data_IF_679622573802
#
_entry.id   IF_679622573802
#
_cell.length_a   1.000
_cell.length_b   1.000
_cell.length_c   1.000
_cell.angle_alpha   90.00
_cell.angle_beta   90.00
_cell.angle_gamma   90.00
#
_symmetry.space_group_name_H-M   'P 1'
#
loop_
_entity.id
_entity.type
_entity.pdbx_description
1 polymer ?
#
# COMPACT_ATOMS: atom_id res chain seq x y z
N UNK A 1 -2.67 9.75 -6.26
CA UNK A 1 -3.67 10.36 -5.83
C UNK A 1 -3.76 9.68 -4.56
N UNK A 2 -3.22 8.72 -3.69
CA UNK A 2 -3.46 7.61 -2.77
C UNK A 2 -2.21 8.38 -1.74
N UNK A 3 -1.42 8.88 -1.85
CA UNK A 3 -1.06 9.62 -1.08
C UNK A 3 -1.08 10.62 -0.43
N UNK A 4 -2.08 11.73 -1.51
CA UNK A 4 -2.39 12.84 -0.45
C UNK A 4 -3.95 13.08 -0.38
N UNK A 5 -4.00 11.87 -0.26
CA UNK A 5 -5.80 11.75 0.28
C UNK A 5 -5.61 11.59 2.03
N UNK A 6 -4.29 10.93 2.60
CA UNK A 6 -4.61 10.35 3.70
C UNK A 6 -5.47 9.50 4.52
N UNK A 7 -6.70 8.42 3.64
CA UNK A 7 -7.42 7.75 4.38
C UNK A 7 -6.62 6.33 3.95
N UNK A 8 -6.57 5.21 5.01
CA UNK A 8 -6.42 4.25 4.69
C UNK A 8 -7.58 3.73 3.64
N UNK A 9 -6.39 2.46 2.58
CA UNK A 9 -7.04 1.78 1.57
C UNK A 9 -7.18 0.47 2.03
N UNK A 10 -8.35 -0.18 2.11
CA UNK A 10 -8.36 -1.35 2.71
C UNK A 10 -8.46 -2.61 1.99
N UNK A 11 -8.80 -2.60 0.72
CA UNK A 11 -8.60 -3.44 -0.63
C UNK A 11 -8.49 -2.52 -1.97
N UNK A 12 -7.88 -3.33 -2.50
CA UNK A 12 -7.72 -2.58 -4.38
C UNK A 12 -8.84 -3.69 -5.27
N UNK A 13 -9.88 -2.98 -6.04
CA UNK A 13 -10.82 -3.39 -6.76
C UNK A 13 -10.15 -3.42 -8.09
N UNK A 14 -10.05 -4.07 -9.04
CA UNK A 14 -9.53 -4.41 -10.63
C UNK A 14 -11.02 -4.92 -11.45
N UNK A 15 -11.62 -3.74 -11.47
CA UNK A 15 -12.58 -3.45 -12.31
C UNK A 15 -12.57 -4.41 -13.61
N UNK A 16 -13.26 -5.07 -14.43
CA UNK A 16 -13.49 -4.85 -15.72
C UNK A 16 -11.91 -5.76 -16.40
N UNK A 17 -11.72 -6.55 -14.88
CA UNK A 17 -10.06 -7.29 -15.22
C UNK A 17 -10.38 -8.41 -16.51
N UNK A 18 -11.11 -8.85 -16.74
CA UNK A 18 -11.32 -9.98 -17.55
C UNK A 18 -12.55 -10.35 -18.08
N UNK A 19 -12.24 -10.62 -19.16
CA UNK A 19 -14.17 -11.57 -19.42
C UNK A 19 -14.19 -13.14 -19.98
N UNK A 20 -14.90 -14.09 -19.96
CA UNK A 20 -14.47 -15.90 -20.43
C UNK A 20 -15.28 -15.46 -21.50
N UNK A 21 -15.17 -16.30 -22.63
CA UNK A 21 -15.47 -16.35 -23.81
C UNK A 21 -14.80 -17.13 -24.77
N UNK A 22 -16.09 -18.49 -25.81
CA UNK A 22 -15.53 -18.86 -26.28
C UNK A 22 -14.49 -20.27 -25.50
N UNK A 23 -13.88 -20.65 -24.28
CA UNK A 23 -13.53 -21.39 -23.40
C UNK A 23 -12.40 -21.01 -23.08
N UNK A 24 -11.46 -19.36 -23.25
CA UNK A 24 -11.43 -18.89 -22.99
C UNK A 24 -10.92 -17.26 -22.43
N UNK A 25 -9.95 -17.14 -21.76
CA UNK A 25 -9.58 -15.79 -20.72
C UNK A 25 -9.22 -14.84 -21.25
N UNK A 26 -9.95 -13.59 -21.71
CA UNK A 26 -9.22 -12.68 -22.30
C UNK A 26 -9.16 -11.70 -20.90
N UNK A 27 -8.07 -10.55 -21.25
CA UNK A 27 -7.15 -9.36 -20.23
C UNK A 27 -7.85 -8.16 -21.64
N UNK A 28 -8.60 -7.73 -21.69
CA UNK A 28 -9.13 -6.04 -22.38
C UNK A 28 -8.22 -4.94 -22.31
N UNK A 29 -7.35 -4.98 -21.25
CA UNK A 29 -6.61 -4.41 -20.80
C UNK A 29 -5.53 -4.36 -20.46
N UNK A 30 -5.21 -5.70 -20.01
CA UNK A 30 -3.93 -6.24 -19.89
C UNK A 30 -3.89 -6.76 -18.62
N UNK A 31 -2.73 -7.15 -18.22
CA UNK A 31 -2.75 -7.77 -16.67
C UNK A 31 -1.73 -7.57 -16.00
N UNK A 32 -1.96 -8.09 -14.39
CA UNK A 32 -1.39 -7.19 -13.34
C UNK A 32 -1.28 -5.89 -13.05
N UNK A 33 -2.15 -5.01 -13.31
CA UNK A 33 -2.08 -3.63 -12.91
C UNK A 33 -2.66 -3.77 -11.46
N UNK A 34 -3.43 -4.40 -11.30
CA UNK A 34 -4.41 -4.77 -9.69
C UNK A 34 -2.93 -5.35 -8.59
N UNK A 35 -2.16 -6.10 -9.11
CA UNK A 35 -1.07 -6.81 -8.31
C UNK A 35 -0.16 -5.56 -7.98
N UNK A 36 0.45 -4.80 -8.95
CA UNK A 36 1.18 -3.90 -9.19
C UNK A 36 1.01 -2.63 -8.26
N UNK A 37 -0.36 -2.34 -8.24
CA UNK A 37 -1.16 -1.54 -7.01
C UNK A 37 -0.60 -2.14 -5.86
N UNK A 38 -0.82 -3.20 -5.66
CA UNK A 38 -0.68 -3.73 -3.94
C UNK A 38 0.60 -3.87 -3.98
N UNK A 39 1.63 -4.18 -4.49
CA UNK A 39 3.19 -4.38 -4.16
C UNK A 39 3.62 -3.04 -4.03
N UNK A 40 3.27 -2.23 -4.44
CA UNK A 40 3.56 -1.04 -4.64
C UNK A 40 2.84 -0.37 -3.42
N UNK A 41 2.22 -0.47 -3.01
CA UNK A 41 1.05 0.40 -1.53
C UNK A 41 0.56 -0.43 -0.78
N UNK A 42 1.58 -2.01 -0.61
CA UNK A 42 1.41 -2.72 0.65
C UNK A 42 -0.27 -2.86 0.69
N UNK A 43 -0.86 -2.75 -0.07
CA UNK A 43 -2.20 -3.16 0.15
C UNK A 43 -2.72 -4.69 0.15
N UNK A 44 -3.25 -5.38 1.13
CA UNK A 44 -3.08 -6.46 1.51
C UNK A 44 -4.24 -7.37 0.35
N UNK A 45 -4.92 -6.82 0.12
CA UNK A 45 -6.23 -7.30 -0.56
C UNK A 45 -6.95 -7.06 -2.01
N UNK A 46 -6.57 -8.08 -2.73
CA UNK A 46 -6.94 -7.89 -4.46
C UNK A 46 -8.30 -8.15 -4.58
N UNK A 47 -9.21 -7.57 -5.10
CA UNK A 47 -10.53 -8.45 -5.72
C UNK A 47 -10.78 -7.81 -7.54
N UNK A 48 -10.80 -9.38 -7.97
CA UNK A 48 -10.63 -9.11 -9.62
C UNK A 48 -12.74 -9.74 -9.73
N UNK A 49 -12.79 -8.16 -10.65
CA UNK A 49 -14.09 -8.13 -11.03
C UNK A 49 -14.35 -7.96 -12.54
N UNK A 50 -14.66 -9.05 -12.91
CA UNK A 50 -15.17 -9.70 -14.37
C UNK A 50 -16.19 -9.09 -15.13
N UNK A 51 -16.00 -8.45 -16.32
CA UNK A 51 -16.57 -7.98 -17.01
C UNK A 51 -18.23 -9.39 -17.43
N UNK A 52 -19.05 -9.08 -17.24
CA UNK A 52 -19.68 -10.16 -16.75
C UNK A 52 -20.83 -9.47 -17.29
N UNK A 53 -21.83 -10.36 -18.56
CA UNK A 53 -23.15 -9.57 -19.14
C UNK A 53 -24.16 -9.79 -18.40
N UNK A 54 -24.58 -10.29 -17.13
CA UNK A 54 -25.52 -10.50 -16.32
C UNK A 54 -25.21 -9.49 -15.37
N UNK A 55 -24.69 -9.25 -15.04
CA UNK A 55 -23.65 -8.15 -14.11
C UNK A 55 -24.23 -6.36 -14.73
N UNK A 56 -24.01 -6.42 -15.97
CA UNK A 56 -24.47 -5.10 -16.87
C UNK A 56 -26.25 -5.34 -17.13
N UNK A 57 -26.45 -6.37 -17.26
CA UNK A 57 -27.56 -6.49 -17.47
C UNK A 57 -28.71 -6.46 -16.09
N UNK A 58 -28.36 -6.47 -14.62
CA UNK A 58 -28.98 -6.36 -13.39
C UNK A 58 -29.17 -4.77 -13.59
N UNK A 59 -28.28 -3.71 -14.11
CA UNK A 59 -28.41 -2.56 -14.11
C UNK A 59 -29.47 -1.80 -14.89
N UNK A 60 -29.66 -2.73 -16.21
CA UNK A 60 -31.06 -1.86 -16.74
C UNK A 60 -32.25 -2.65 -15.99
N UNK A 61 -32.24 -3.51 -15.34
CA UNK A 61 -33.27 -4.07 -14.78
C UNK A 61 -33.67 -3.71 -13.53
N UNK A 62 -32.84 -2.49 -12.74
CA UNK A 62 -32.25 -2.19 -11.47
C UNK A 62 -32.53 -3.26 -10.09
N UNK A 63 -32.32 -4.33 -10.69
CA UNK A 63 -32.36 -5.56 -9.44
C UNK A 63 -30.82 -5.56 -9.32
N UNK A 64 -30.26 -5.69 -8.08
CA UNK A 64 -28.60 -6.11 -8.06
C UNK A 64 -28.42 -7.62 -8.65
N UNK A 65 -27.45 -7.48 -8.99
CA UNK A 65 -26.60 -9.01 -9.29
C UNK A 65 -26.72 -9.98 -8.28
N UNK A 66 -25.69 -9.21 -6.86
CA UNK A 66 -26.04 -9.97 -5.73
C UNK A 66 -27.48 -10.10 -5.03
N UNK A 67 -28.56 -9.57 -5.71
CA UNK A 67 -30.19 -10.27 -5.55
C UNK A 67 -30.45 -11.09 -6.59
N UNK A 68 -30.21 -10.69 -7.63
CA UNK A 68 -30.55 -11.61 -8.67
C UNK A 68 -30.00 -12.77 -8.68
N UNK A 69 -28.91 -13.46 -8.16
CA UNK A 69 -28.18 -14.53 -8.42
C UNK A 69 -27.24 -14.32 -7.37
N UNK A 70 -27.89 -14.27 -6.05
CA UNK A 70 -26.35 -14.95 -4.90
C UNK A 70 -25.97 -15.68 -4.61
N UNK A 71 -25.57 -16.40 -5.37
CA UNK A 71 -25.11 -17.67 -5.34
C UNK A 71 -23.68 -17.68 -6.59
N UNK A 72 -24.27 -16.77 -7.51
CA UNK A 72 -23.43 -16.41 -8.79
C UNK A 72 -21.88 -15.79 -8.37
N UNK A 73 -21.06 -15.61 -9.32
CA UNK A 73 -19.73 -15.25 -8.87
C UNK A 73 -18.91 -14.19 -8.79
N UNK A 74 -20.35 -13.19 -9.63
CA UNK A 74 -19.99 -11.98 -9.05
C UNK A 74 -20.51 -11.62 -7.76
N UNK A 75 -21.87 -12.24 -6.98
CA UNK A 75 -22.33 -12.12 -5.93
C UNK A 75 -21.49 -12.76 -4.87
N UNK A 76 -20.75 -13.87 -5.04
CA UNK A 76 -19.37 -14.45 -3.79
C UNK A 76 -18.30 -13.21 -3.90
N UNK A 77 -17.64 -12.81 -5.05
CA UNK A 77 -16.88 -11.32 -4.83
C UNK A 77 -17.39 -10.06 -3.88
N UNK A 78 -18.22 -9.76 -4.68
CA UNK A 78 -19.09 -9.07 -3.65
C UNK A 78 -19.29 -8.97 -2.20
N UNK A 79 -19.63 -10.38 -1.74
CA UNK A 79 -19.65 -10.59 -0.76
C UNK A 79 -18.04 -10.75 0.35
N UNK A 80 -17.36 -11.18 -0.36
CA UNK A 80 -16.23 -11.34 0.07
C UNK A 80 -15.24 -10.26 0.75
N UNK A 81 -15.56 -9.20 -0.52
CA UNK A 81 -14.92 -7.64 -0.51
C UNK A 81 -15.82 -7.02 0.65
N UNK A 82 -17.43 -7.43 0.91
CA UNK A 82 -17.65 -6.86 2.02
C UNK A 82 -17.73 -6.87 3.14
N UNK A 83 -17.06 -8.68 3.63
CA UNK A 83 -16.52 -9.09 4.54
C UNK A 83 -15.17 -8.29 4.78
N UNK A 84 -14.56 -8.32 3.37
CA UNK A 84 -12.87 -7.96 4.29
C UNK A 84 -12.96 -6.39 4.69
N UNK A 85 -13.99 -5.53 3.88
CA UNK A 85 -14.21 -4.05 4.05
C UNK A 85 -14.44 -4.09 5.91
N UNK A 86 -15.62 -4.97 6.31
CA UNK A 86 -15.83 -4.85 7.80
C UNK A 86 -14.38 -5.61 8.39
N UNK A 87 -13.89 -6.43 8.32
CA UNK A 87 -13.00 -7.00 9.13
C UNK A 87 -11.39 -5.99 9.53
N UNK A 88 -11.11 -5.42 7.67
CA UNK A 88 -9.96 -4.29 7.87
C UNK A 88 -10.61 -2.53 8.51
N UNK A 89 -11.53 -2.17 8.68
CA UNK A 89 -12.44 -1.44 9.66
C UNK A 89 -12.42 -2.20 11.28
N UNK A 90 -12.83 -2.48 11.28
CA UNK A 90 -12.62 -3.19 12.70
C UNK A 90 -11.05 -3.16 13.33
N UNK A 91 -10.39 -3.43 12.39
CA UNK A 91 -8.68 -3.78 12.55
C UNK A 91 -8.10 -2.30 12.76
N UNK A 92 -8.76 -1.87 11.46
CA UNK A 92 -8.58 0.37 12.20
C UNK A 92 -8.67 0.32 13.12
N UNK A 93 -9.76 0.30 13.71
CA UNK A 93 -10.47 1.05 15.01
C UNK A 93 -9.83 0.94 16.10
N UNK A 94 -9.23 -0.53 16.14
CA UNK A 94 -8.59 -1.08 17.30
C UNK A 94 -7.25 -0.61 17.22
N UNK A 95 -6.40 -0.64 16.35
CA UNK A 95 -5.14 -0.39 16.19
C UNK A 95 -4.69 1.26 16.87
N UNK A 96 -4.60 1.56 18.11
CA UNK A 96 -4.13 3.03 18.22
C UNK A 96 -2.63 3.21 18.97
N UNK A 97 -1.47 2.28 17.92
CA UNK A 97 -0.20 2.67 18.67
C UNK A 97 0.67 3.00 16.96
N UNK A 98 1.31 3.60 16.71
CA UNK A 98 2.17 4.12 15.50
C UNK A 98 3.34 3.40 15.87
N UNK A 99 2.92 2.51 14.89
CA UNK A 99 4.22 1.59 14.82
C UNK A 99 5.47 1.82 13.98
N UNK A 100 5.48 3.28 13.30
CA UNK A 100 6.75 3.72 13.21
C UNK A 100 6.55 5.24 13.99
N UNK A 101 7.99 5.24 13.99
CA UNK A 101 7.98 6.61 14.87
C UNK A 101 10.15 7.25 14.26
N UNK A 102 10.26 8.38 14.62
CA UNK A 102 11.22 8.51 14.09
C UNK A 102 11.78 9.32 15.53
N UNK A 103 12.79 8.67 16.05
CA UNK A 103 13.34 9.14 17.36
C UNK A 103 15.24 10.04 16.98
N UNK A 104 14.65 11.65 17.21
CA UNK A 104 15.81 12.68 17.10
C UNK A 104 17.28 12.28 17.58
N UNK A 105 16.99 11.64 19.36
CA UNK A 105 18.08 11.55 19.71
C UNK A 105 19.20 10.60 18.87
N UNK A 106 18.93 9.40 18.21
CA UNK A 106 19.64 8.79 17.57
C UNK A 106 19.78 8.40 16.17
N UNK A 107 18.74 9.53 15.51
CA UNK A 107 18.65 9.59 14.31
C UNK A 107 18.30 8.71 13.24
N UNK A 108 17.29 8.17 14.41
CA UNK A 108 17.17 6.72 13.22
C UNK A 108 15.34 6.34 13.43
N UNK A 109 14.48 5.97 12.34
CA UNK A 109 13.10 5.62 12.08
C UNK A 109 13.14 4.19 12.77
N UNK A 110 12.35 4.58 13.98
CA UNK A 110 11.96 3.01 14.67
C UNK A 110 10.83 2.68 14.10
N UNK A 111 11.03 1.26 13.92
CA UNK A 111 9.47 0.25 13.03
C UNK A 111 9.49 -0.54 13.87
N UNK A 112 8.11 -0.84 14.49
CA UNK A 112 7.51 -1.88 15.06
C UNK A 112 6.27 -2.60 13.57
N UNK A 113 6.37 -3.45 13.43
CA UNK A 113 5.46 -3.89 12.29
C UNK A 113 4.17 -4.14 13.05
N UNK A 114 3.06 -4.31 12.84
CA UNK A 114 1.75 -4.33 13.61
C UNK A 114 1.73 -5.78 13.04
N UNK A 115 1.10 -6.56 14.77
CA UNK A 115 1.41 -8.03 14.78
C UNK A 115 2.32 -8.76 15.14
N UNK A 116 3.89 -8.09 15.52
CA UNK A 116 5.18 -8.25 15.21
C UNK A 116 5.78 -8.00 16.18
N UNK A 117 6.42 -8.46 17.45
CA UNK A 117 7.09 -8.34 18.35
C UNK A 117 8.14 -7.56 18.73
N UNK A 118 8.76 -8.05 17.40
CA UNK A 118 10.06 -7.14 16.32
C UNK A 118 10.17 -5.70 16.11
N UNK A 119 10.78 -4.90 17.07
CA UNK A 119 11.40 -3.87 16.96
C UNK A 119 12.89 -3.63 15.96
N UNK A 120 12.93 -2.43 15.13
CA UNK A 120 14.03 -2.66 14.13
C UNK A 120 14.33 -0.62 13.78
N UNK A 121 15.31 -0.73 13.65
CA UNK A 121 16.01 0.73 13.61
C UNK A 121 16.43 0.80 12.24
N UNK A 122 15.20 1.78 11.26
CA UNK A 122 16.22 1.92 9.57
C UNK A 122 16.66 3.78 9.70
N UNK A 123 17.88 3.68 8.91
CA UNK A 123 18.45 4.77 8.82
C UNK A 123 17.25 5.91 7.51
N UNK A 124 17.11 7.17 7.69
CA UNK A 124 16.04 7.74 7.02
C UNK A 124 16.19 7.69 5.59
N UNK A 125 17.62 8.00 5.28
CA UNK A 125 18.22 8.03 3.78
C UNK A 125 17.63 6.56 3.29
N UNK A 126 17.97 5.63 3.88
CA UNK A 126 17.44 4.31 3.38
C UNK A 126 15.79 4.10 3.10
N UNK A 127 15.67 4.34 3.73
CA UNK A 127 13.56 4.49 3.57
C UNK A 127 13.35 5.49 2.39
N UNK A 128 14.10 6.67 2.48
CA UNK A 128 13.56 7.89 1.51
C UNK A 128 14.18 7.40 0.09
N UNK A 129 15.62 6.59 0.26
CA UNK A 129 16.22 6.43 -1.37
C UNK A 129 14.96 4.92 -1.58
N UNK A 130 14.42 3.88 -0.94
CA UNK A 130 13.59 2.91 -1.14
C UNK A 130 12.36 3.12 -1.53
N UNK A 131 11.93 4.43 -2.05
CA UNK A 131 10.81 4.75 -2.37
C UNK A 131 10.49 4.03 -3.92
N UNK A 132 9.17 3.23 -3.55
CA UNK A 132 8.68 2.55 -5.07
C UNK A 132 7.42 3.54 -5.55
N UNK A 133 7.54 4.37 -5.32
CA UNK A 133 6.38 5.18 -5.81
C UNK A 133 6.53 5.52 -7.42
N UNK A 134 5.59 5.96 -8.25
CA UNK A 134 6.07 5.88 -10.26
C UNK A 134 6.27 6.96 -9.94
N UNK A 135 6.17 8.09 -9.09
CA UNK A 135 7.31 9.21 -9.18
C UNK A 135 8.60 9.13 -8.91
N UNK A 136 9.11 8.01 -7.86
CA UNK A 136 10.77 7.19 -8.08
C UNK A 136 11.47 6.08 -8.98
N UNK A 137 9.59 5.71 -9.75
CA UNK A 137 10.34 4.45 -10.64
C UNK A 137 9.76 5.18 -11.76
N UNK A 138 10.05 4.22 -13.18
CA UNK A 138 9.16 4.92 -14.31
C UNK A 138 8.85 3.26 -14.60
N UNK A 139 7.82 3.99 -14.88
CA UNK A 139 6.34 2.72 -14.88
C UNK A 139 6.86 1.41 -16.40
N UNK A 140 7.14 1.72 -17.13
CA UNK A 140 8.02 1.35 -18.50
C UNK A 140 8.81 0.37 -18.46
N UNK A 141 9.94 1.15 -17.85
CA UNK A 141 11.20 0.38 -17.19
C UNK A 141 11.52 -0.17 -16.21
N UNK A 142 10.87 0.04 -15.25
CA UNK A 142 10.94 -0.63 -13.72
C UNK A 142 12.34 0.34 -13.07
N UNK A 143 13.43 0.95 -13.48
CA UNK A 143 13.93 1.65 -13.18
C UNK A 143 14.01 3.00 -12.41
N UNK A 144 15.01 2.95 -11.12
CA UNK A 144 14.91 3.61 -9.97
C UNK A 144 15.13 5.41 -10.96
N UNK A 145 14.35 6.42 -10.84
CA UNK A 145 14.22 8.11 -11.14
C UNK A 145 15.36 8.57 -10.19
N UNK A 146 14.94 8.30 -9.24
CA UNK A 146 16.01 8.62 -8.02
C UNK A 146 17.39 8.19 -7.73
N UNK A 147 18.03 8.92 -8.42
CA UNK A 147 19.54 8.39 -8.42
C UNK A 147 20.69 8.67 -6.79
N UNK A 148 20.91 7.54 -6.60
CA UNK A 148 21.97 7.44 -5.17
C UNK A 148 23.22 8.65 -5.40
N UNK A 149 22.38 9.53 -4.46
CA UNK A 149 22.88 10.57 -4.33
C UNK A 149 22.46 11.81 -4.48
N UNK A 150 21.40 12.32 -4.79
CA UNK A 150 19.93 13.05 -4.69
C UNK A 150 19.23 13.75 -3.40
N UNK A 151 19.38 12.57 -2.69
CA UNK A 151 18.71 12.35 -0.98
C UNK A 151 20.10 12.32 -0.14
N UNK A 152 20.20 13.58 0.49
CA UNK A 152 21.04 14.00 1.37
C UNK A 152 20.63 12.83 2.80
N UNK A 153 22.02 12.30 3.34
CA UNK A 153 22.43 11.70 4.33
C UNK A 153 21.95 12.00 6.27
N UNK A 154 21.80 12.96 5.98
CA UNK A 154 21.05 13.45 7.19
C UNK A 154 19.81 13.97 6.89
N UNK A 155 19.23 13.37 5.65
CA UNK A 155 17.94 13.85 5.35
C UNK A 155 16.95 13.29 6.62
N UNK A 156 15.97 13.84 7.04
CA UNK A 156 15.11 13.66 8.51
C UNK A 156 13.12 13.55 8.24
N UNK A 157 12.48 12.84 8.47
CA UNK A 157 11.16 13.18 8.33
C UNK A 157 10.75 14.08 9.19
N UNK A 158 9.77 14.98 8.42
CA UNK A 158 9.47 15.78 8.79
C UNK A 158 7.48 15.35 9.57
N UNK A 159 6.90 14.30 9.20
CA UNK A 159 6.08 13.99 9.89
C UNK A 159 6.08 12.52 9.61
N UNK A 160 5.56 11.63 10.44
CA UNK A 160 5.27 10.00 10.18
C UNK A 160 3.65 9.93 10.77
N UNK A 161 2.54 9.48 9.70
CA UNK A 161 1.42 9.17 10.18
C UNK A 161 0.98 7.92 9.80
N UNK A 162 0.79 6.95 10.18
CA UNK A 162 -0.03 5.71 10.17
C UNK A 162 -1.15 5.77 8.57
N UNK A 163 -1.07 4.32 8.15
CA UNK A 163 -1.50 4.66 6.66
C UNK A 163 -2.83 3.17 6.97
N UNK A 164 -3.52 3.05 8.22
CA UNK A 164 -4.16 1.43 8.57
C UNK A 164 -3.12 0.70 8.94
N UNK A 165 -3.26 -0.54 8.64
CA UNK A 165 -2.26 -1.68 9.26
C UNK A 165 -1.25 -1.79 8.43
N UNK A 166 -1.50 -1.24 7.32
CA UNK A 166 -0.96 -1.71 5.78
C UNK A 166 0.64 -0.87 5.62
N UNK A 167 0.72 0.52 6.05
CA UNK A 167 1.93 1.29 5.71
C UNK A 167 1.78 2.29 6.95
N UNK A 168 2.60 3.04 6.82
CA UNK A 168 3.05 4.57 6.78
C UNK A 168 3.19 5.34 6.18
N UNK A 169 2.46 7.02 6.22
CA UNK A 169 2.72 8.15 5.28
C UNK A 169 4.30 8.77 5.93
N UNK A 170 4.91 8.84 5.13
CA UNK A 170 6.09 9.76 5.92
C UNK A 170 6.44 11.02 4.74
N UNK A 171 6.04 12.37 5.69
CA UNK A 171 6.57 13.77 4.50
C UNK A 171 7.79 13.86 4.77
N UNK A 172 8.80 14.05 3.91
CA UNK A 172 10.39 14.91 3.82
C UNK A 172 10.41 16.07 3.23
N UNK A 173 11.48 16.66 3.74
CA UNK A 173 11.81 18.20 3.87
C UNK A 173 12.05 18.28 2.39
N UNK A 174 12.10 17.51 1.26
CA UNK A 174 11.85 17.87 -0.39
C UNK A 174 10.71 17.95 -0.76
N UNK A 175 9.92 17.98 -0.08
CA UNK A 175 8.45 18.43 -0.49
C UNK A 175 7.76 16.43 -0.79
N UNK A 176 8.58 15.75 -0.19
CA UNK A 176 7.89 14.61 -0.89
C UNK A 176 7.08 14.19 0.10
N UNK A 177 6.24 13.28 -0.20
CA UNK A 177 4.75 12.05 0.53
C UNK A 177 4.99 10.85 -0.10
N UNK A 178 5.88 10.02 0.90
CA UNK A 178 6.01 8.67 0.45
C UNK A 178 5.18 7.93 1.36
N UNK A 179 4.48 6.87 0.76
CA UNK A 179 3.96 5.55 1.67
C UNK A 179 4.92 4.74 1.80
N UNK A 180 5.34 4.01 2.81
CA UNK A 180 6.35 2.95 2.91
C UNK A 180 5.65 1.71 3.67
N UNK A 181 5.15 1.10 2.88
CA UNK A 181 4.77 -0.68 3.35
C UNK A 181 5.18 -0.91 4.51
N UNK A 182 4.84 -1.54 5.17
CA UNK A 182 5.43 -2.48 6.78
C UNK A 182 6.38 -3.43 6.11
N UNK A 183 5.59 -4.25 5.70
CA UNK A 183 6.31 -5.47 4.60
C UNK A 183 7.43 -4.85 3.97
N UNK A 184 7.76 -3.62 3.28
CA UNK A 184 8.47 -3.05 2.71
C UNK A 184 9.93 -2.88 3.75
N UNK A 185 9.36 -2.27 4.51
CA UNK A 185 10.32 -1.43 5.42
C UNK A 185 10.82 -3.16 6.13
N UNK A 186 10.50 -4.18 6.32
CA UNK A 186 10.90 -5.40 7.01
C UNK A 186 12.25 -5.68 6.27
N UNK A 187 11.55 -5.63 4.97
CA UNK A 187 12.88 -5.67 3.88
C UNK A 187 14.29 -5.02 4.00
N UNK A 188 13.98 -3.73 4.59
CA UNK A 188 14.98 -2.82 4.31
C UNK A 188 16.53 -2.80 5.25
N UNK A 189 17.43 -2.68 4.62
CA UNK A 189 18.98 -2.38 4.90
C UNK A 189 18.84 -1.81 7.24
N UNK A 190 18.78 -2.73 8.10
CA UNK A 190 18.66 -2.56 9.51
C UNK A 190 19.88 -1.48 9.88
N UNK A 191 19.52 -0.45 10.55
CA UNK A 191 20.65 0.34 11.29
C UNK A 191 21.33 -0.61 12.62
N UNK A 192 22.72 -1.16 12.12
CA UNK A 192 22.86 -1.63 13.48
C UNK A 192 23.73 -1.54 14.60
N UNK A 193 24.15 0.15 14.25
CA UNK A 193 25.11 0.57 14.78
C UNK A 193 23.96 2.01 14.93
N UNK A 194 23.99 2.39 16.14
CA UNK A 194 23.24 3.78 16.14
C UNK A 194 24.20 5.05 16.21
N UNK A 195 24.20 6.06 15.60
CA UNK A 195 24.89 7.09 15.44
C UNK A 195 25.25 7.60 16.78
N UNK A 196 26.11 7.88 17.40
CA UNK A 196 26.30 8.21 18.47
C UNK A 196 26.15 9.88 18.10
N UNK A 197 24.80 10.52 19.13
CA UNK A 197 24.82 12.14 19.09
C UNK A 197 26.41 12.93 19.14
N UNK A 198 26.92 13.70 18.24
CA UNK A 198 28.10 14.22 18.45
C UNK A 198 27.60 15.01 19.35
N UNK A 199 28.35 15.33 20.59
CA UNK A 199 28.25 16.33 22.06
C UNK A 199 28.36 17.46 21.15
N UNK A 200 27.51 18.31 21.11
CA UNK A 200 28.05 19.65 20.79
C UNK A 200 28.40 20.49 21.43
N UNK A 201 29.64 20.72 22.05
CA UNK A 201 29.87 21.45 23.20
C UNK A 201 30.11 23.02 22.75
#
# INVERSE_FOLDING_TARGET
MFSKLKVPCVAVVENMCYFDADGKRYYPFGQGSGSQVVQQFGIPHLFDLPIQPTLSASGDTGIPEVVADPQGDAAKTFQNLGVCVVQQCAKIRQQVSTAVSYDRSIRAIRVKVPDSDEEFLLHPATVRQNDRSAQSVDEWTGEQKVQYGDIPEDIEPEEIRPMGNYAVSITWPDGFSQIAPYDQLEMLERLVDVPRAANIL
#
